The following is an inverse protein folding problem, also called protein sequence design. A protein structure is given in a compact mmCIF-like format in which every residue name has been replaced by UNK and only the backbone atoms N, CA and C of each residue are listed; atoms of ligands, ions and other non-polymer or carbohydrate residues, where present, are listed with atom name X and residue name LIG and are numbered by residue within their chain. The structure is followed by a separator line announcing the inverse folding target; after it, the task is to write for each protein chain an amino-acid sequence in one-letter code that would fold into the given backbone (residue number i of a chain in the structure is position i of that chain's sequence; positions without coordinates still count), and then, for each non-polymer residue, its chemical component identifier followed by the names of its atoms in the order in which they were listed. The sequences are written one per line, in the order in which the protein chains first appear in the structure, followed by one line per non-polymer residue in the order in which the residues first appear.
data_IF_109369617079
#
_entry.id   IF_109369617079
#
_cell.length_a   1.000
_cell.length_b   1.000
_cell.length_c   1.000
_cell.angle_alpha   90.00
_cell.angle_beta   90.00
_cell.angle_gamma   90.00
#
_symmetry.space_group_name_H-M   'P 1'
#
loop_
_entity.id
_entity.type
_entity.pdbx_description
1 polymer ?
#
# COMPACT_ATOMS: atom_id res chain seq x y z
N UNK A 1 0.92 64.20 -31.66
CA UNK A 1 0.19 63.89 -32.82
C UNK A 1 -0.83 63.47 -32.72
N UNK A 2 -1.92 63.68 -33.22
CA UNK A 2 -3.72 63.24 -32.57
C UNK A 2 -4.24 62.48 -34.18
N UNK A 3 -4.66 61.81 -34.00
CA UNK A 3 -5.72 60.86 -35.16
C UNK A 3 -6.26 59.24 -34.70
N UNK A 4 -6.98 58.80 -35.40
CA UNK A 4 -8.34 59.70 -35.27
C UNK A 4 -9.56 58.09 -34.46
N UNK A 5 -10.56 58.78 -34.23
CA UNK A 5 -12.31 57.28 -34.00
C UNK A 5 -12.95 57.16 -35.16
N UNK A 6 -13.12 56.27 -35.32
CA UNK A 6 -13.80 55.37 -37.12
C UNK A 6 -15.45 55.67 -36.03
N UNK A 7 -16.30 56.15 -37.04
CA UNK A 7 -17.80 56.74 -37.12
C UNK A 7 -18.30 55.21 -37.57
N UNK A 8 -19.32 54.97 -36.84
CA UNK A 8 -20.64 54.26 -37.73
C UNK A 8 -21.23 54.68 -38.70
N UNK A 9 -21.97 53.28 -39.46
CA UNK A 9 -22.94 53.98 -40.22
C UNK A 9 -24.29 53.40 -39.95
N UNK A 10 -25.26 54.55 -39.79
CA UNK A 10 -26.47 54.06 -40.02
C UNK A 10 -26.86 53.23 -41.10
N UNK A 11 -27.99 52.02 -40.72
CA UNK A 11 -29.55 52.20 -40.36
C UNK A 11 -30.07 51.67 -41.49
N UNK A 12 -30.94 50.96 -41.64
CA UNK A 12 -32.41 50.47 -42.35
C UNK A 12 -33.35 49.40 -41.42
N UNK A 13 -34.28 49.95 -41.07
CA UNK A 13 -35.59 49.49 -41.24
C UNK A 13 -36.23 47.80 -40.67
N UNK A 14 -36.86 47.92 -39.76
CA UNK A 14 -37.65 47.42 -38.80
C UNK A 14 -38.78 46.22 -39.58
N UNK A 15 -38.60 45.23 -38.97
CA UNK A 15 -40.17 44.19 -38.59
C UNK A 15 -40.66 43.97 -37.74
N UNK A 16 -41.71 43.36 -36.93
CA UNK A 16 -42.30 43.60 -35.84
C UNK A 16 -42.39 42.65 -35.70
N UNK A 17 -42.22 41.54 -33.80
CA UNK A 17 -42.72 41.08 -33.72
C UNK A 17 -42.53 39.23 -33.48
N UNK A 18 -42.98 38.40 -32.38
CA UNK A 18 -43.25 38.66 -31.13
C UNK A 18 -42.20 38.02 -29.89
N UNK A 19 -42.64 38.43 -28.61
CA UNK A 19 -42.71 38.11 -27.29
C UNK A 19 -42.34 37.09 -26.82
N UNK A 20 -41.49 36.21 -26.73
CA UNK A 20 -41.35 34.71 -25.99
C UNK A 20 -42.15 34.60 -24.29
N UNK A 21 -43.16 33.67 -24.29
CA UNK A 21 -43.84 33.07 -23.62
C UNK A 21 -43.05 32.74 -22.13
N UNK A 22 -43.30 32.80 -21.12
CA UNK A 22 -42.85 32.59 -19.64
C UNK A 22 -42.37 31.23 -19.74
N UNK A 23 -40.78 31.17 -19.41
CA UNK A 23 -40.49 29.88 -19.08
C UNK A 23 -41.13 28.98 -17.51
N UNK A 24 -41.55 27.90 -18.15
CA UNK A 24 -42.42 26.94 -16.90
C UNK A 24 -41.06 26.35 -15.81
N UNK A 25 -40.89 26.39 -14.47
CA UNK A 25 -39.37 25.99 -13.49
C UNK A 25 -39.38 25.13 -13.94
N UNK A 26 -38.11 24.87 -13.54
CA UNK A 26 -37.21 23.69 -13.90
C UNK A 26 -37.59 22.25 -13.15
N UNK A 27 -38.59 21.39 -14.28
CA UNK A 27 -38.81 20.17 -13.33
C UNK A 27 -37.57 19.32 -12.78
N UNK A 28 -37.72 18.94 -11.19
CA UNK A 28 -37.33 18.15 -10.69
C UNK A 28 -36.57 16.63 -11.47
N UNK A 29 -35.60 16.52 -11.84
CA UNK A 29 -35.05 15.10 -12.40
C UNK A 29 -34.97 14.38 -11.38
N UNK A 30 -35.91 13.87 -11.11
CA UNK A 30 -35.49 12.35 -10.26
C UNK A 30 -34.77 11.64 -11.04
N UNK A 31 -33.48 11.22 -10.62
CA UNK A 31 -32.31 10.29 -10.70
C UNK A 31 -33.31 8.92 -10.55
N UNK A 32 -33.92 8.46 -11.18
CA UNK A 32 -34.16 6.91 -11.20
C UNK A 32 -33.04 5.74 -10.97
N UNK A 33 -32.89 5.05 -10.03
CA UNK A 33 -31.75 4.18 -10.18
C UNK A 33 -31.79 2.99 -11.39
N UNK A 34 -31.54 3.68 -12.36
CA UNK A 34 -30.85 2.72 -13.54
C UNK A 34 -30.33 1.34 -12.90
N UNK A 35 -30.88 0.51 -12.61
CA UNK A 35 -30.26 -1.11 -12.55
C UNK A 35 -29.34 -1.43 -13.54
N UNK A 36 -28.01 -1.19 -12.94
CA UNK A 36 -27.05 -1.77 -14.44
C UNK A 36 -26.79 -3.34 -14.46
N UNK A 37 -27.01 -3.40 -15.63
CA UNK A 37 -27.30 -4.69 -15.90
C UNK A 37 -25.52 -5.48 -15.39
N UNK A 38 -25.25 -6.40 -14.79
CA UNK A 38 -24.34 -6.98 -14.50
C UNK A 38 -24.16 -8.15 -15.83
N UNK A 39 -22.60 -7.38 -16.09
CA UNK A 39 -22.26 -7.96 -16.59
C UNK A 39 -21.50 -9.67 -16.70
N UNK A 40 -22.49 -10.89 -16.76
CA UNK A 40 -21.90 -12.10 -15.86
C UNK A 40 -20.62 -12.72 -16.47
N UNK A 41 -20.00 -11.88 -16.03
CA UNK A 41 -18.39 -13.29 -16.51
C UNK A 41 -18.70 -13.92 -15.34
N UNK A 42 -19.06 -15.30 -15.60
CA UNK A 42 -18.93 -16.34 -14.82
C UNK A 42 -17.68 -16.34 -14.36
N UNK A 43 -17.58 -16.68 -13.08
CA UNK A 43 -16.03 -16.44 -11.97
C UNK A 43 -16.14 -18.25 -12.55
N UNK A 44 -14.38 -18.50 -13.18
CA UNK A 44 -14.14 -20.10 -13.26
C UNK A 44 -13.94 -20.45 -11.52
N UNK A 45 -14.66 -20.82 -10.56
CA UNK A 45 -13.83 -21.31 -9.59
C UNK A 45 -13.61 -22.68 -10.03
N UNK A 46 -12.43 -22.76 -10.27
CA UNK A 46 -11.23 -23.80 -9.88
C UNK A 46 -10.34 -23.67 -8.91
N UNK A 47 -10.63 -24.57 -7.72
CA UNK A 47 -9.83 -24.55 -6.51
C UNK A 47 -8.28 -24.14 -6.49
N UNK A 48 -7.61 -23.77 -8.07
CA UNK A 48 -6.28 -24.43 -8.85
C UNK A 48 -5.18 -23.33 -8.02
N UNK A 49 -4.67 -23.66 -6.63
CA UNK A 49 -3.17 -22.97 -6.35
C UNK A 49 -2.20 -23.85 -7.19
N UNK A 50 -1.40 -22.73 -7.47
CA UNK A 50 -0.54 -23.15 -8.44
C UNK A 50 0.97 -22.21 -7.77
N UNK A 51 2.30 -23.10 -8.05
CA UNK A 51 3.57 -22.81 -7.67
C UNK A 51 3.96 -21.58 -8.14
N UNK A 52 4.26 -20.40 -7.52
CA UNK A 52 5.03 -19.66 -8.21
C UNK A 52 6.79 -19.75 -7.80
N UNK A 53 6.79 -20.83 -7.84
CA UNK A 53 8.75 -20.89 -7.21
C UNK A 53 9.40 -20.05 -6.84
N UNK A 54 9.01 -19.44 -5.65
CA UNK A 54 9.30 -18.90 -4.80
C UNK A 54 9.72 -19.36 -3.33
N UNK A 55 10.69 -19.39 -2.82
CA UNK A 55 11.02 -19.80 -1.40
C UNK A 55 10.35 -18.95 -0.01
N UNK A 56 10.30 -18.78 0.91
CA UNK A 56 10.55 -18.02 2.24
C UNK A 56 11.43 -16.89 2.06
N UNK A 57 12.66 -17.35 1.59
CA UNK A 57 13.42 -16.41 1.39
C UNK A 57 13.73 -15.26 0.62
N UNK A 58 13.28 -15.67 -0.96
CA UNK A 58 12.80 -14.64 -1.68
C UNK A 58 11.66 -14.05 -1.56
N UNK A 59 10.94 -14.66 -0.96
CA UNK A 59 9.42 -13.83 -0.82
C UNK A 59 8.65 -14.26 0.41
N UNK A 60 8.83 -12.91 1.92
CA UNK A 60 7.46 -13.54 2.87
C UNK A 60 6.02 -12.20 2.52
N UNK A 61 5.53 -13.02 2.51
CA UNK A 61 4.43 -12.28 2.50
C UNK A 61 3.57 -11.36 3.14
N UNK A 62 3.88 -11.79 4.42
CA UNK A 62 3.78 -10.92 6.00
C UNK A 62 5.01 -9.58 6.35
N UNK A 63 6.26 -9.81 5.73
CA UNK A 63 7.21 -8.70 5.25
C UNK A 63 6.94 -8.02 4.13
N UNK A 64 6.11 -7.78 3.57
CA UNK A 64 5.82 -7.61 2.07
C UNK A 64 4.80 -6.68 2.06
N UNK A 65 3.54 -7.22 2.34
CA UNK A 65 2.37 -6.50 2.06
C UNK A 65 2.02 -5.64 3.26
N UNK A 66 1.79 -5.78 4.26
CA UNK A 66 2.01 -5.15 5.82
C UNK A 66 2.91 -4.06 6.08
N UNK A 67 3.39 -3.86 5.31
CA UNK A 67 5.04 -3.02 5.54
C UNK A 67 4.23 -1.27 5.22
N UNK A 68 3.89 -0.99 4.18
CA UNK A 68 3.34 0.13 4.05
C UNK A 68 4.22 0.57 2.76
N UNK A 69 4.53 -0.58 2.25
CA UNK A 69 5.18 -0.43 0.53
C UNK A 69 3.70 -0.09 -0.28
N UNK A 70 2.77 -0.80 0.20
CA UNK A 70 1.47 -0.75 -0.99
C UNK A 70 0.11 -0.90 0.46
N UNK A 71 -0.88 -0.54 0.06
CA UNK A 71 -1.66 -0.46 0.80
C UNK A 71 -3.59 -1.57 -0.11
N UNK A 72 -3.50 -1.80 -0.69
CA UNK A 72 -4.04 -2.81 -1.59
C UNK A 72 -4.35 -4.32 -1.08
N UNK A 73 -3.33 -4.71 -0.97
CA UNK A 73 -3.13 -6.11 -0.08
C UNK A 73 -3.86 -6.30 0.97
N UNK A 74 -5.01 -7.28 0.90
CA UNK A 74 -5.87 -7.45 2.25
C UNK A 74 -5.24 -9.39 2.82
N UNK A 75 -5.14 -8.82 3.91
CA UNK A 75 -4.73 -10.47 4.67
C UNK A 75 -6.02 -11.20 4.66
N UNK A 76 -6.40 -12.17 3.49
CA UNK A 76 -8.07 -12.95 3.11
C UNK A 76 -8.00 -14.40 3.54
N UNK A 77 -6.96 -14.66 5.08
CA UNK A 77 -6.65 -15.85 5.65
C UNK A 77 -5.76 -16.03 6.35
N UNK A 78 -5.29 -17.13 6.99
CA UNK A 78 -4.10 -17.67 7.45
C UNK A 78 -2.94 -17.60 6.83
N UNK A 79 -2.20 -16.82 6.67
CA UNK A 79 -0.64 -16.21 5.74
C UNK A 79 -1.25 -16.38 4.22
N UNK A 80 -2.58 -15.71 4.28
CA UNK A 80 -2.53 -15.56 2.22
C UNK A 80 -3.49 -13.93 2.63
N UNK A 81 -2.64 -13.75 1.19
CA UNK A 81 -2.80 -11.98 1.43
C UNK A 81 -3.69 -12.34 -0.29
N UNK A 82 -4.82 -11.15 -0.34
CA UNK A 82 -5.51 -10.91 -1.84
C UNK A 82 -5.50 -9.58 -2.24
N UNK A 83 -5.20 -9.55 -3.25
CA UNK A 83 -4.76 -8.22 -4.07
C UNK A 83 -4.85 -8.23 -5.30
N UNK A 84 -4.67 -7.03 -6.55
CA UNK A 84 -5.57 -6.18 -7.43
C UNK A 84 -3.79 -6.41 -8.24
N UNK A 85 -3.75 -6.68 -9.77
CA UNK A 85 -3.04 -6.01 -10.44
C UNK A 85 -3.57 -5.42 -11.52
N UNK A 86 -3.60 -4.21 -11.87
CA UNK A 86 -4.77 -4.20 -13.11
C UNK A 86 -6.03 -4.62 -13.23
N UNK A 87 -6.62 -5.76 -14.44
CA UNK A 87 -7.78 -6.69 -14.00
C UNK A 87 -7.40 -7.96 -13.39
N UNK A 88 -6.76 -7.95 -12.66
CA UNK A 88 -6.32 -9.23 -11.97
C UNK A 88 -6.01 -9.26 -10.63
N UNK A 89 -7.46 -10.09 -10.50
CA UNK A 89 -7.75 -10.70 -8.33
C UNK A 89 -6.71 -11.59 -8.30
N UNK A 90 -6.43 -11.58 -7.55
CA UNK A 90 -4.88 -12.95 -7.55
C UNK A 90 -4.82 -12.71 -5.67
N UNK A 91 -5.10 -14.42 -5.17
CA UNK A 91 -4.07 -14.53 -3.70
C UNK A 91 -3.16 -15.14 -3.69
N UNK A 92 -2.45 -14.95 -3.06
CA UNK A 92 -1.30 -15.62 -2.72
C UNK A 92 -1.11 -16.27 -1.24
N UNK A 93 -0.17 -17.78 -1.26
CA UNK A 93 -0.06 -18.16 0.47
C UNK A 93 0.89 -19.18 0.52
N UNK A 94 1.74 -18.61 1.74
CA UNK A 94 2.50 -20.07 2.06
C UNK A 94 1.85 -21.24 1.98
N UNK A 95 2.87 -22.37 1.42
CA UNK A 95 2.37 -23.69 1.79
C UNK A 95 2.72 -23.97 2.99
N UNK A 96 1.99 -24.74 4.14
CA UNK A 96 2.43 -24.96 4.97
C UNK A 96 3.39 -25.90 5.67
N UNK A 97 4.11 -26.93 4.60
CA UNK A 97 4.76 -27.71 5.22
C UNK A 97 6.65 -27.06 4.50
N UNK A 98 6.35 -26.29 3.39
CA UNK A 98 7.83 -25.90 2.36
C UNK A 98 8.31 -24.70 3.05
N UNK A 99 7.00 -23.69 3.00
CA UNK A 99 6.94 -22.30 3.25
C UNK A 99 6.99 -21.98 1.60
N UNK A 100 7.04 -22.52 0.39
CA UNK A 100 6.85 -22.09 -0.81
C UNK A 100 5.79 -21.51 -1.21
N UNK A 101 6.24 -20.00 -1.66
CA UNK A 101 4.78 -18.99 -2.30
C UNK A 101 3.92 -19.94 -3.25
N UNK A 102 2.74 -19.94 -3.21
CA UNK A 102 1.60 -20.26 -4.32
C UNK A 102 0.53 -19.20 -4.56
N UNK A 103 0.25 -18.84 -6.12
CA UNK A 103 -0.97 -18.24 -6.05
C UNK A 103 -2.07 -18.72 -6.60
N UNK A 104 -2.92 -18.22 -6.72
CA UNK A 104 -4.25 -18.45 -7.25
C UNK A 104 -5.17 -17.14 -7.81
N UNK A 105 -5.77 -17.67 -9.21
CA UNK A 105 -5.79 -15.98 -9.49
C UNK A 105 -8.16 -16.31 -9.52
N UNK A 106 -8.24 -15.56 -8.89
CA UNK A 106 -9.61 -15.39 -8.84
C UNK A 106 -10.53 -15.06 -10.12
N UNK A 107 -10.27 -13.83 -10.78
CA UNK A 107 -10.56 -12.52 -11.65
C UNK A 107 -9.55 -12.17 -12.70
N UNK A 108 -9.32 -12.63 -14.20
CA UNK A 108 -8.67 -12.51 -14.74
C UNK A 108 -9.29 -12.57 -16.25
N UNK A 109 -9.29 -11.16 -17.49
CA UNK A 109 -9.51 -11.98 -19.41
C UNK A 109 -7.98 -12.58 -19.17
N UNK A 110 -6.61 -12.75 -18.82
CA UNK A 110 -6.00 -13.54 -19.59
C UNK A 110 -5.28 -14.35 -18.01
N UNK A 111 -5.41 -15.35 -17.85
CA UNK A 111 -3.96 -16.52 -17.12
C UNK A 111 -2.62 -16.20 -17.21
N UNK A 112 -2.30 -16.08 -18.22
CA UNK A 112 -0.75 -15.65 -19.33
C UNK A 112 -0.18 -14.28 -17.94
N UNK A 113 -1.22 -13.59 -18.93
CA UNK A 113 -1.17 -12.09 -18.56
C UNK A 113 -0.91 -11.81 -16.58
N UNK A 114 -1.84 -12.27 -16.27
CA UNK A 114 -2.32 -12.06 -14.93
C UNK A 114 -0.84 -12.62 -14.04
N UNK A 115 -0.12 -14.16 -14.61
CA UNK A 115 0.97 -14.62 -13.88
C UNK A 115 2.28 -14.01 -14.28
N UNK A 116 2.16 -12.59 -15.75
CA UNK A 116 3.35 -12.14 -15.82
C UNK A 116 3.51 -10.85 -14.89
N UNK A 117 1.90 -10.45 -15.10
CA UNK A 117 1.93 -8.89 -13.79
C UNK A 117 2.18 -9.10 -12.88
N UNK A 118 2.13 -10.58 -11.62
CA UNK A 118 2.58 -11.38 -10.32
C UNK A 118 4.07 -11.04 -10.03
N UNK A 119 4.62 -11.87 -11.23
CA UNK A 119 5.62 -11.58 -11.30
C UNK A 119 6.39 -10.33 -11.25
N UNK A 120 5.88 -9.30 -12.01
CA UNK A 120 6.90 -8.02 -12.75
C UNK A 120 6.35 -7.47 -11.17
N UNK A 121 4.95 -6.99 -10.43
CA UNK A 121 5.04 -6.71 -9.16
C UNK A 121 5.72 -7.27 -8.20
N UNK A 122 5.56 -8.25 -7.96
CA UNK A 122 7.12 -9.07 -7.46
C UNK A 122 8.31 -8.86 -7.23
N UNK A 123 8.94 -8.11 -8.26
CA UNK A 123 10.37 -7.93 -8.60
C UNK A 123 11.16 -9.28 -8.93
N UNK A 124 10.52 -10.30 -9.47
CA UNK A 124 10.97 -11.33 -9.10
C UNK A 124 12.49 -11.91 -9.45
N UNK A 125 12.54 -10.84 -10.82
CA UNK A 125 13.78 -10.65 -11.77
C UNK A 125 15.16 -10.17 -10.50
N UNK A 126 15.24 -9.74 -9.45
CA UNK A 126 16.16 -9.48 -8.25
C UNK A 126 15.69 -10.69 -7.53
N UNK A 127 17.24 -11.25 -7.17
CA UNK A 127 17.47 -12.47 -6.54
C UNK A 127 17.58 -11.53 -4.66
N UNK A 128 17.23 -11.98 -4.12
CA UNK A 128 17.01 -11.28 -2.51
C UNK A 128 18.68 -11.70 -1.93
N UNK A 129 18.70 -13.40 -2.31
CA UNK A 129 20.07 -13.60 -1.88
C UNK A 129 20.79 -13.27 -1.74
N UNK A 130 21.14 -12.84 -3.37
CA UNK A 130 22.62 -11.87 -4.34
C UNK A 130 22.67 -10.58 -3.65
N UNK A 131 21.65 -9.82 -3.53
CA UNK A 131 21.62 -8.68 -2.90
C UNK A 131 21.64 -8.40 -1.46
N UNK A 132 21.28 -9.05 -0.72
CA UNK A 132 21.53 -9.29 1.00
C UNK A 132 22.56 -10.11 1.13
N UNK A 133 23.57 -10.54 0.35
CA UNK A 133 25.01 -11.08 0.42
C UNK A 133 25.54 -9.61 0.89
N UNK A 134 25.71 -8.46 -0.08
CA UNK A 134 26.52 -7.51 -0.23
C UNK A 134 26.09 -6.57 0.84
N UNK A 135 24.79 -6.82 1.15
CA UNK A 135 24.24 -6.09 2.67
C UNK A 135 25.02 -6.16 3.43
N UNK A 136 25.01 -7.61 3.79
CA UNK A 136 24.95 -8.59 5.18
C UNK A 136 26.89 -8.33 4.94
N UNK A 137 27.99 -8.31 4.10
CA UNK A 137 28.90 -7.73 4.22
C UNK A 137 29.44 -6.65 4.57
N UNK A 138 28.61 -5.71 4.25
CA UNK A 138 28.35 -4.36 4.11
C UNK A 138 28.11 -3.13 5.65
N UNK A 139 27.09 -4.57 6.15
CA UNK A 139 26.70 -3.70 7.61
C UNK A 139 26.01 -5.38 7.98
N UNK A 140 27.02 -5.30 9.66
CA UNK A 140 26.65 -6.37 10.91
C UNK A 140 25.71 -6.75 11.12
N UNK A 141 25.09 -5.12 11.32
CA UNK A 141 23.49 -5.47 11.67
C UNK A 141 22.46 -5.64 11.11
N UNK A 142 22.76 -4.97 9.45
CA UNK A 142 21.76 -5.73 8.68
C UNK A 142 21.98 -7.13 8.58
N UNK A 143 23.02 -7.90 8.74
CA UNK A 143 23.28 -9.49 8.39
C UNK A 143 22.79 -9.71 9.88
N UNK A 144 22.71 -9.22 10.69
CA UNK A 144 21.74 -10.21 12.16
C UNK A 144 20.37 -9.89 11.90
N UNK A 145 19.60 -8.49 11.57
CA UNK A 145 18.61 -8.61 10.77
C UNK A 145 17.81 -9.62 10.01
N UNK A 146 18.60 -9.83 8.89
CA UNK A 146 18.14 -10.54 7.54
C UNK A 146 17.86 -12.27 8.35
N UNK A 147 18.55 -12.25 8.92
CA UNK A 147 18.11 -14.02 9.81
C UNK A 147 16.80 -13.77 10.43
N UNK A 148 16.18 -12.99 11.12
CA UNK A 148 14.75 -12.82 11.34
C UNK A 148 13.70 -12.21 10.23
N UNK A 149 14.09 -11.50 9.36
CA UNK A 149 13.38 -10.57 8.43
C UNK A 149 12.94 -11.28 7.17
N UNK A 150 13.64 -12.53 6.94
CA UNK A 150 13.81 -13.32 5.62
C UNK A 150 12.53 -13.12 4.49
N UNK A 151 13.25 -13.34 2.89
CA UNK A 151 12.07 -12.30 1.74
C UNK A 151 11.11 -11.52 2.36
N UNK A 152 11.77 -9.72 2.71
CA UNK A 152 11.55 -8.99 3.07
C UNK A 152 11.70 -8.67 1.67
N UNK A 153 10.46 -8.15 0.80
CA UNK A 153 11.00 -7.84 -0.77
C UNK A 153 10.16 -6.66 -1.23
N UNK A 154 11.01 -5.36 -2.27
CA UNK A 154 10.37 -4.77 -2.57
C UNK A 154 9.54 -4.83 -4.08
N UNK A 155 8.23 -4.24 -3.82
CA UNK A 155 7.52 -4.17 -4.96
C UNK A 155 7.78 -3.26 -6.20
N UNK A 156 7.56 -3.60 -7.34
CA UNK A 156 7.53 -2.95 -8.81
C UNK A 156 6.06 -2.76 -8.78
N UNK A 157 5.66 -1.63 -8.03
CA UNK A 157 4.20 -1.35 -8.28
C UNK A 157 3.81 -0.31 -9.82
N UNK A 158 2.29 0.45 -10.09
CA UNK A 158 2.08 0.56 -11.48
C UNK A 158 2.56 1.94 -10.70
N UNK A 159 3.01 2.83 -11.26
CA UNK A 159 3.10 4.46 -11.33
C UNK A 159 1.92 4.85 -11.00
N UNK A 160 0.80 4.78 -11.56
CA UNK A 160 -0.06 5.71 -11.17
C UNK A 160 -0.88 5.34 -9.25
N UNK A 161 -1.07 3.77 -9.41
CA UNK A 161 -1.41 3.44 -8.02
C UNK A 161 -0.44 4.26 -7.03
N UNK A 162 0.92 4.22 -7.21
CA UNK A 162 1.48 3.79 -6.46
C UNK A 162 2.12 5.55 -5.56
N UNK A 163 1.69 6.42 -6.97
CA UNK A 163 1.59 7.83 -6.68
C UNK A 163 -0.03 8.56 -5.35
N UNK A 164 -0.54 8.01 -6.28
CA UNK A 164 -2.32 7.91 -5.41
C UNK A 164 -2.07 7.72 -4.22
N UNK A 165 -1.47 6.01 -3.94
CA UNK A 165 -1.40 5.50 -2.74
C UNK A 165 0.05 6.38 -1.62
N UNK A 166 0.95 6.65 -2.03
CA UNK A 166 1.71 7.66 -1.59
C UNK A 166 1.09 9.52 -1.09
N UNK A 167 0.36 10.07 -1.54
CA UNK A 167 0.01 11.18 -2.02
C UNK A 167 -0.82 11.00 -0.34
N UNK A 168 -1.73 10.00 0.09
CA UNK A 168 -2.35 9.57 1.00
C UNK A 168 -1.82 9.42 2.09
N UNK A 169 -0.80 8.76 2.02
CA UNK A 169 0.40 8.88 2.89
C UNK A 169 1.14 9.75 3.92
N UNK A 170 1.22 11.20 3.40
CA UNK A 170 1.80 12.41 4.00
C UNK A 170 1.36 12.42 5.23
N UNK A 171 2.15 12.43 6.08
CA UNK A 171 1.02 12.84 7.69
C UNK A 171 0.25 11.95 8.15
N UNK A 172 0.46 10.76 7.91
CA UNK A 172 -0.69 9.82 8.39
C UNK A 172 -0.39 8.75 8.89
N UNK A 173 -1.42 7.41 9.47
CA UNK A 173 -0.79 6.33 9.81
C UNK A 173 -1.45 5.10 9.03
N UNK A 174 -1.18 4.17 8.61
CA UNK A 174 -1.39 3.14 8.00
C UNK A 174 -2.74 2.65 7.45
N UNK A 175 -3.59 2.84 8.90
CA UNK A 175 -4.85 2.32 9.15
C UNK A 175 -5.47 3.53 8.68
N UNK A 176 -5.24 4.80 8.48
CA UNK A 176 -6.31 5.66 7.26
C UNK A 176 -6.03 5.90 6.44
N UNK A 177 -4.92 5.38 6.09
CA UNK A 177 -4.17 5.61 4.91
C UNK A 177 -5.08 4.41 3.74
N UNK A 178 -4.95 3.07 4.38
CA UNK A 178 -5.56 1.69 3.44
C UNK A 178 -7.03 2.34 3.55
N UNK A 179 -7.81 2.71 4.34
CA UNK A 179 -8.98 3.38 4.07
C UNK A 179 -9.31 4.51 2.88
N UNK A 180 -7.96 5.39 2.85
CA UNK A 180 -7.88 6.28 1.64
C UNK A 180 -8.08 5.19 0.40
N UNK A 181 -7.25 4.65 0.18
CA UNK A 181 -6.97 3.89 -1.01
C UNK A 181 -8.18 2.64 -1.15
N UNK A 182 -8.47 2.23 0.20
CA UNK A 182 -10.10 1.75 -0.68
C UNK A 182 -10.96 2.40 -1.22
N UNK A 183 -11.16 3.61 -0.67
CA UNK A 183 -12.03 4.74 -1.08
C UNK A 183 -11.58 4.52 -2.62
N UNK A 184 -10.38 5.00 -2.98
CA UNK A 184 -9.65 5.09 -4.66
C UNK A 184 -10.23 4.08 -5.15
N UNK A 185 -10.08 2.92 -4.68
CA UNK A 185 -10.17 1.85 -5.84
C UNK A 185 -11.68 1.51 -5.94
N UNK A 186 -12.34 1.68 -4.67
CA UNK A 186 -13.92 1.90 -5.25
C UNK A 186 -14.47 2.13 -6.63
N UNK A 187 -13.70 3.05 -6.73
CA UNK A 187 -14.23 4.37 -8.13
C UNK A 187 -13.77 3.04 -9.39
N UNK A 188 -13.05 2.16 -9.45
CA UNK A 188 -12.71 1.75 -10.28
C UNK A 188 -13.52 0.61 -10.50
N UNK A 189 -13.24 -0.26 -11.29
CA UNK A 189 -13.88 -2.06 -11.95
C UNK A 189 -14.17 -3.21 -11.44
N UNK A 190 -15.37 -3.32 -10.29
CA UNK A 190 -15.44 -3.95 -9.45
C UNK A 190 -14.82 -5.53 -10.18
N UNK A 191 -13.78 -6.24 -9.30
CA UNK A 191 -13.67 -7.64 -9.66
C UNK A 191 -13.49 -8.91 -8.94
N UNK A 192 -14.06 -8.65 -7.58
CA UNK A 192 -15.17 -9.55 -6.78
C UNK A 192 -14.73 -9.57 -5.07
N UNK A 193 -15.19 -10.61 -4.65
CA UNK A 193 -15.22 -10.94 -3.41
C UNK A 193 -14.46 -12.18 -2.95
N UNK A 194 -13.27 -11.88 -1.94
CA UNK A 194 -12.67 -12.83 -1.69
C UNK A 194 -12.27 -12.80 0.03
N UNK A 195 -13.08 -13.70 0.84
CA UNK A 195 -13.13 -13.86 2.59
C UNK A 195 -13.73 -12.33 2.89
N UNK A 196 -14.45 -11.98 2.10
CA UNK A 196 -15.59 -11.20 2.94
C UNK A 196 -15.15 -9.48 2.46
N UNK A 197 -13.62 -9.06 1.75
CA UNK A 197 -13.39 -8.10 1.13
C UNK A 197 -13.59 -7.82 -0.56
N UNK A 198 -14.23 -6.76 -0.67
CA UNK A 198 -14.56 -6.50 -2.05
C UNK A 198 -13.01 -5.93 -2.34
N UNK A 199 -12.49 -6.59 -3.64
CA UNK A 199 -11.90 -5.86 -4.52
C UNK A 199 -12.20 -4.80 -6.05
N UNK A 200 -11.25 -4.36 -6.71
CA UNK A 200 -11.55 -3.32 -7.77
C UNK A 200 -10.27 -3.37 -8.49
N UNK A 201 -10.69 -3.18 -9.27
CA UNK A 201 -9.28 -2.75 -10.19
C UNK A 201 -8.83 -1.06 -9.96
N UNK A 202 -7.63 -0.49 -9.92
CA UNK A 202 -7.89 0.71 -9.81
C UNK A 202 -8.04 1.61 -10.84
N UNK A 203 -8.73 2.73 -10.53
CA UNK A 203 -9.04 3.57 -11.16
C UNK A 203 -8.02 4.15 -12.68
N UNK A 204 -8.43 4.43 -13.57
CA UNK A 204 -7.60 4.83 -14.72
C UNK A 204 -7.45 6.56 -14.30
N UNK A 205 -7.09 7.46 -14.98
CA UNK A 205 -6.63 8.74 -14.78
C UNK A 205 -8.03 9.19 -14.97
N UNK A 206 -8.40 8.62 -16.36
CA UNK A 206 -9.89 9.32 -17.00
C UNK A 206 -10.80 9.26 -15.73
N UNK A 207 -10.97 8.73 -15.07
CA UNK A 207 -12.19 7.77 -13.57
C UNK A 207 -11.47 8.41 -12.68
N UNK A 208 -10.42 8.63 -12.34
CA UNK A 208 -9.68 10.39 -11.16
C UNK A 208 -10.02 11.14 -11.54
N UNK A 209 -10.23 11.98 -12.68
CA UNK A 209 -10.47 12.78 -13.21
C UNK A 209 -12.15 13.66 -12.65
N UNK A 210 -12.90 12.12 -12.78
CA UNK A 210 -14.29 12.46 -12.60
C UNK A 210 -14.45 12.98 -11.28
N UNK A 211 -13.75 12.99 -10.00
CA UNK A 211 -13.57 12.74 -8.78
C UNK A 211 -13.27 14.67 -8.28
N UNK A 212 -14.31 14.78 -7.26
CA UNK A 212 -14.46 16.26 -6.94
C UNK A 212 -13.90 16.17 -5.65
N UNK A 213 -12.41 17.47 -5.46
CA UNK A 213 -12.56 17.88 -4.07
C UNK A 213 -13.32 17.84 -3.23
N UNK A 214 -14.27 18.05 -3.02
CA UNK A 214 -15.38 17.86 -1.86
C UNK A 214 -15.74 16.24 -2.26
N UNK A 215 -15.73 15.98 -2.81
CA UNK A 215 -16.06 14.09 -2.31
C UNK A 215 -15.13 13.59 -2.08
N UNK A 216 -13.42 13.85 -1.90
CA UNK A 216 -12.53 13.44 -1.22
C UNK A 216 -12.70 13.97 -0.19
N UNK A 217 -13.22 15.42 0.36
CA UNK A 217 -12.88 15.61 1.30
C UNK A 217 -14.24 14.93 2.57
N UNK A 218 -15.33 15.04 1.80
CA UNK A 218 -15.88 14.29 2.51
C UNK A 218 -16.03 12.45 2.70
N UNK A 219 -15.05 11.76 1.72
CA UNK A 219 -14.42 10.81 2.15
C UNK A 219 -13.42 10.54 3.20
N UNK A 220 -12.96 12.34 4.24
CA UNK A 220 -12.28 11.94 4.74
C UNK A 220 -10.67 11.94 4.52
N UNK A 221 -10.46 12.57 3.06
CA UNK A 221 -8.60 12.90 2.68
C UNK A 221 -8.03 14.01 3.08
N UNK A 222 -9.07 15.16 3.90
CA UNK A 222 -9.05 16.35 4.68
C UNK A 222 -8.06 17.36 3.30
N UNK A 223 -7.01 17.92 3.81
CA UNK A 223 -6.14 18.60 2.83
C UNK A 223 -5.35 18.05 1.46
N UNK A 224 -5.53 16.51 1.36
CA UNK A 224 -4.68 15.98 0.71
C UNK A 224 -6.08 15.72 -0.59
N UNK A 225 -7.40 16.03 -0.42
CA UNK A 225 -7.90 16.01 -1.54
C UNK A 225 -7.99 16.89 -2.55
N UNK A 226 -7.15 18.14 -2.08
CA UNK A 226 -6.49 18.81 -3.20
C UNK A 226 -5.28 18.49 -3.79
N UNK A 227 -4.29 17.73 -2.99
CA UNK A 227 -3.33 17.37 -3.97
C UNK A 227 -3.38 16.50 -5.03
N UNK A 228 -4.71 15.35 -4.87
CA UNK A 228 -5.15 14.39 -5.18
C UNK A 228 -5.55 15.07 -6.84
N UNK A 229 -6.95 15.65 -6.63
CA UNK A 229 -7.10 16.72 -7.51
C UNK A 229 -6.17 17.42 -8.53
N UNK A 230 -5.29 18.05 -8.06
CA UNK A 230 -4.26 19.01 -8.83
C UNK A 230 -3.13 18.25 -9.55
N UNK A 231 -2.90 16.57 -8.57
CA UNK A 231 -2.00 16.09 -9.34
C UNK A 231 -2.81 15.58 -10.93
N UNK A 232 -4.16 15.15 -10.31
CA UNK A 232 -4.73 14.09 -11.75
C UNK A 232 -5.01 15.56 -12.89
N UNK A 233 -5.51 16.90 -12.45
CA UNK A 233 -5.25 17.53 -13.66
C UNK A 233 -3.78 18.33 -14.28
N UNK A 234 -2.87 18.30 -13.55
CA UNK A 234 -1.60 18.43 -13.33
C UNK A 234 -0.97 17.27 -14.84
N UNK A 235 -1.51 15.98 -14.18
CA UNK A 235 -1.40 14.73 -15.12
C UNK A 235 -1.44 14.17 -16.46
N UNK A 236 -2.77 15.19 -16.47
CA UNK A 236 -3.63 15.10 -17.49
C UNK A 236 -2.68 16.38 -18.56
N UNK A 237 -2.70 16.92 -17.93
CA UNK A 237 -1.90 18.29 -19.16
C UNK A 237 0.09 17.46 -19.38
N UNK A 238 0.37 16.29 -19.18
CA UNK A 238 1.22 15.54 -19.64
C UNK A 238 1.43 14.84 -20.74
N UNK A 239 2.47 15.06 -21.43
CA UNK A 239 2.36 14.08 -22.86
C UNK A 239 1.66 12.72 -22.48
N UNK A 240 1.36 12.43 -23.57
CA UNK A 240 0.87 11.07 -23.70
C UNK A 240 -0.35 10.46 -22.54
N UNK A 241 -1.25 11.75 -21.77
CA UNK A 241 -2.02 11.59 -21.02
C UNK A 241 -1.31 11.05 -19.52
N UNK A 242 -0.55 11.72 -18.91
CA UNK A 242 0.11 11.42 -17.76
C UNK A 242 0.42 10.49 -17.67
N UNK A 243 0.14 9.18 -17.87
CA UNK A 243 0.18 7.64 -17.62
C UNK A 243 1.41 7.49 -18.23
N UNK A 244 2.04 7.38 -19.65
CA UNK A 244 2.92 7.24 -20.70
C UNK A 244 4.17 8.34 -19.97
N UNK A 245 3.98 9.70 -19.29
CA UNK A 245 4.59 10.13 -18.50
C UNK A 245 5.50 9.74 -17.57
N UNK A 246 4.62 9.19 -16.69
CA UNK A 246 4.70 8.35 -15.30
C UNK A 246 5.46 7.48 -15.76
N UNK A 247 5.61 6.64 -16.82
CA UNK A 247 6.34 5.23 -17.39
C UNK A 247 6.94 5.82 -17.69
N UNK A 248 7.66 6.99 -18.71
CA UNK A 248 8.92 6.97 -18.85
C UNK A 248 10.10 7.33 -17.86
N UNK A 249 9.40 7.81 -17.09
CA UNK A 249 10.43 8.48 -15.59
C UNK A 249 11.18 7.23 -15.21
N UNK A 250 10.67 5.81 -15.18
CA UNK A 250 11.44 4.47 -15.14
C UNK A 250 13.17 4.83 -15.87
N UNK A 251 13.30 5.11 -17.05
CA UNK A 251 14.80 5.46 -17.78
C UNK A 251 15.32 6.72 -17.59
N UNK A 252 15.10 7.48 -16.61
CA UNK A 252 15.93 8.70 -15.90
C UNK A 252 16.43 8.71 -15.05
N UNK A 253 17.46 9.38 -14.78
CA UNK A 253 18.09 9.34 -13.35
C UNK A 253 17.41 9.71 -12.24
N UNK A 254 17.73 9.25 -11.22
CA UNK A 254 16.81 9.43 -9.74
C UNK A 254 16.57 11.27 -9.31
N UNK A 255 17.30 12.20 -9.98
CA UNK A 255 17.35 13.08 -9.65
C UNK A 255 16.36 14.04 -9.93
N UNK A 256 16.44 13.61 -11.67
CA UNK A 256 15.72 14.00 -12.21
C UNK A 256 13.76 13.70 -12.23
N UNK A 257 14.07 12.61 -11.55
CA UNK A 257 12.52 11.23 -11.35
C UNK A 257 12.08 12.35 -10.18
N UNK A 258 13.34 12.53 -8.94
CA UNK A 258 12.30 13.21 -7.96
C UNK A 258 12.33 14.81 -8.15
N UNK A 259 12.96 15.73 -9.18
CA UNK A 259 12.73 16.69 -9.37
C UNK A 259 11.27 16.78 -10.31
N UNK A 260 10.88 16.02 -11.45
CA UNK A 260 9.72 15.81 -12.11
C UNK A 260 8.49 15.49 -11.32
N UNK A 261 8.59 14.39 -10.40
CA UNK A 261 7.55 14.13 -9.62
C UNK A 261 7.23 15.26 -8.24
N UNK A 262 8.34 15.80 -8.32
CA UNK A 262 7.95 17.33 -7.14
C UNK A 262 7.15 18.22 -7.80
N UNK A 263 7.30 18.66 -9.11
CA UNK A 263 6.20 19.26 -9.83
C UNK A 263 4.58 19.44 -9.56
N UNK A 264 4.44 17.84 -8.83
CA UNK A 264 3.19 17.25 -8.38
C UNK A 264 2.48 18.12 -7.33
N UNK A 265 1.56 18.79 -7.25
CA UNK A 265 0.77 18.87 -5.92
C UNK A 265 1.16 17.84 -5.35
N UNK A 266 1.58 17.95 -3.56
CA UNK A 266 1.98 17.05 -2.24
C UNK A 266 2.71 16.75 -2.34
N UNK A 267 3.44 16.20 -3.67
CA UNK A 267 4.59 15.73 -3.80
C UNK A 267 5.82 16.11 -3.47
N UNK A 268 6.47 16.01 -2.15
CA UNK A 268 7.19 16.94 -1.88
C UNK A 268 8.26 15.45 -1.53
N UNK A 269 9.92 15.50 -1.61
CA UNK A 269 11.35 15.12 -2.15
C UNK A 269 10.86 13.29 -1.45
N UNK A 270 10.10 12.90 -0.38
CA UNK A 270 9.91 11.80 0.46
C UNK A 270 9.02 11.33 -0.34
N UNK A 271 7.91 11.78 -0.86
CA UNK A 271 6.59 11.20 -1.49
C UNK A 271 7.69 10.57 -2.92
N UNK A 272 7.89 11.67 -3.43
CA UNK A 272 8.54 11.09 -4.88
C UNK A 272 9.99 10.45 -4.89
N UNK A 273 10.62 9.62 -3.58
CA UNK A 273 11.23 9.09 -3.48
C UNK A 273 10.69 7.42 -3.02
N UNK A 274 9.34 7.01 -2.42
CA UNK A 274 8.82 6.61 -1.99
C UNK A 274 8.03 5.85 -3.51
N UNK A 275 7.94 7.13 -4.47
CA UNK A 275 7.45 6.76 -5.75
C UNK A 275 8.38 6.23 -7.09
N UNK A 276 9.68 6.94 -6.39
CA UNK A 276 10.86 6.33 -7.45
C UNK A 276 11.26 5.01 -7.07
N UNK A 277 11.41 4.61 -5.83
CA UNK A 277 11.66 3.52 -5.07
C UNK A 277 10.50 2.26 -5.52
N UNK A 278 9.38 2.26 -5.21
CA UNK A 278 8.53 1.46 -5.78
C UNK A 278 7.45 0.93 -6.52
N UNK A 279 7.96 1.98 -7.59
CA UNK A 279 7.44 2.02 -9.04
C UNK A 279 8.00 2.42 -10.10
N UNK A 280 9.36 2.98 -9.76
CA UNK A 280 10.07 3.72 -10.70
C UNK A 280 11.29 3.35 -11.15
N UNK A 281 11.35 1.84 -11.23
CA UNK A 281 12.88 1.24 -10.86
C UNK A 281 14.04 1.91 -10.34
N UNK A 282 13.73 2.61 -9.43
CA UNK A 282 15.11 3.72 -8.83
C UNK A 282 15.29 2.83 -7.69
N UNK A 283 16.11 1.53 -7.40
CA UNK A 283 16.69 0.93 -6.53
C UNK A 283 17.08 1.21 -5.17
N UNK A 284 17.79 2.73 -5.56
CA UNK A 284 18.65 2.94 -4.86
C UNK A 284 18.19 4.86 -3.94
N UNK A 285 16.88 4.56 -4.50
CA UNK A 285 15.65 6.12 -3.82
C UNK A 285 15.86 5.47 -1.85
N UNK A 286 15.75 6.55 -1.24
CA UNK A 286 16.29 6.54 0.00
C UNK A 286 14.71 7.55 0.46
N UNK A 287 13.46 6.94 0.69
CA UNK A 287 12.66 7.82 1.32
C UNK A 287 12.79 7.90 2.84
N UNK A 288 13.28 9.70 2.86
CA UNK A 288 13.83 9.71 4.43
C UNK A 288 12.60 10.30 4.98
N UNK A 289 12.09 9.97 6.19
CA UNK A 289 11.10 10.15 6.83
C UNK A 289 11.20 10.33 8.36
N UNK A 290 10.66 10.23 9.44
CA UNK A 290 11.20 10.47 10.43
C UNK A 290 11.88 9.30 11.21
N UNK A 291 11.23 7.92 10.40
CA UNK A 291 11.66 6.66 11.49
C UNK A 291 13.11 6.19 10.90
N UNK A 292 13.13 7.00 9.21
CA UNK A 292 14.08 6.08 8.31
C UNK A 292 15.70 7.48 8.96
N UNK A 293 15.00 8.79 9.35
CA UNK A 293 16.15 9.33 9.82
C UNK A 293 16.61 8.98 11.10
N UNK A 294 15.71 8.10 12.32
CA UNK A 294 16.29 7.54 13.15
C UNK A 294 16.95 6.18 13.45
N UNK A 295 17.07 5.64 12.60
CA UNK A 295 17.64 4.49 12.13
C UNK A 295 19.17 5.05 11.32
N UNK A 296 19.28 5.92 10.91
CA UNK A 296 20.67 6.37 10.21
C UNK A 296 21.23 7.54 11.28
N UNK A 297 20.24 8.17 11.97
CA UNK A 297 21.13 8.81 13.32
C UNK A 297 21.62 8.29 14.48
N UNK A 298 21.11 6.70 14.31
CA UNK A 298 21.85 6.11 15.04
C UNK A 298 22.88 5.39 14.78
N UNK A 299 22.82 4.86 13.42
CA UNK A 299 23.81 3.70 12.83
C UNK A 299 24.51 4.11 11.70
N UNK A 300 24.02 4.94 11.05
CA UNK A 300 25.09 5.41 9.95
C UNK A 300 25.46 6.37 10.18
N UNK A 301 25.24 7.96 10.57
CA UNK A 301 25.26 8.87 10.86
C UNK A 301 24.69 9.60 12.50
N UNK A 302 25.55 8.67 13.45
CA UNK A 302 26.01 9.19 14.81
C UNK A 302 25.96 10.36 15.30
N UNK A 303 26.55 10.98 13.93
CA UNK A 303 27.44 12.38 14.72
C UNK A 303 25.84 13.13 14.44
N UNK A 304 24.67 13.13 14.25
CA UNK A 304 23.80 14.20 13.51
C UNK A 304 22.99 13.65 14.35
N UNK A 305 22.61 13.09 15.48
CA UNK A 305 21.73 13.17 16.56
C UNK A 305 21.57 13.81 17.17
N UNK A 306 20.26 14.03 17.46
CA UNK A 306 19.73 15.61 17.85
C UNK A 306 19.46 16.42 17.04
N UNK A 307 19.90 16.47 16.00
CA UNK A 307 19.68 17.73 14.66
C UNK A 307 18.39 17.57 14.39
N UNK A 308 17.81 18.33 14.27
CA UNK A 308 16.77 18.53 12.94
C UNK A 308 16.57 18.14 11.74
N UNK A 309 16.12 17.51 11.40
CA UNK A 309 15.65 16.83 10.02
C UNK A 309 15.22 18.25 8.89
N UNK A 310 16.32 18.03 8.04
CA UNK A 310 16.18 19.75 7.30
C UNK A 310 16.45 18.94 5.53
N UNK A 311 16.11 19.13 4.66
CA UNK A 311 16.35 18.48 3.22
C UNK A 311 17.77 18.60 2.62
N UNK A 312 18.74 19.50 3.26
CA UNK A 312 20.21 18.98 2.87
C UNK A 312 20.39 17.92 3.87
N UNK A 313 20.01 17.36 5.12
CA UNK A 313 20.04 16.24 5.79
C UNK A 313 19.40 14.87 5.35
N UNK A 314 18.68 15.32 4.91
CA UNK A 314 17.85 13.99 4.02
C UNK A 314 18.57 13.52 2.78
N UNK A 315 19.37 14.59 1.99
CA UNK A 315 20.19 14.09 0.89
C UNK A 315 21.45 13.37 1.79
N UNK A 316 22.12 14.27 3.08
CA UNK A 316 23.21 13.24 3.18
C UNK A 316 23.08 11.98 4.05
N UNK A 317 21.48 11.91 4.58
CA UNK A 317 21.45 10.45 4.82
C UNK A 317 21.37 9.35 3.88
N UNK A 318 20.32 9.88 2.70
CA UNK A 318 20.30 9.33 1.11
C UNK A 318 21.84 8.88 0.69
N UNK A 319 23.00 9.75 0.24
CA UNK A 319 23.92 9.19 0.09
C UNK A 319 24.97 8.59 1.37
N UNK A 320 24.70 8.27 2.71
CA UNK A 320 24.94 7.54 3.65
C UNK A 320 24.50 6.09 3.13
N UNK A 321 23.17 6.11 2.97
CA UNK A 321 22.57 4.70 2.55
C UNK A 321 23.14 3.87 1.29
N UNK A 322 23.32 4.91 0.41
CA UNK A 322 24.22 4.55 -0.80
C UNK A 322 25.38 3.77 -1.11
N UNK A 323 26.17 4.79 0.16
CA UNK A 323 27.41 4.81 0.07
C UNK A 323 27.45 3.18 0.73
N UNK A 324 26.59 3.12 1.53
CA UNK A 324 26.53 1.24 2.18
C UNK A 324 26.22 0.28 1.67
N UNK A 325 25.15 0.53 0.59
CA UNK A 325 24.58 -0.44 0.28
C UNK A 325 23.96 -0.66 -1.44
N UNK A 326 24.92 0.78 -2.15
CA UNK A 326 25.38 0.46 -3.30
C UNK A 326 23.69 1.07 -3.91
N UNK A 327 23.93 -0.14 -5.28
CA UNK A 327 23.01 0.15 -6.27
C UNK A 327 21.55 0.33 -6.12
N UNK A 328 21.27 -0.75 -5.03
CA UNK A 328 19.94 -1.19 -4.24
C UNK A 328 19.59 -0.89 -2.74
N UNK A 329 20.29 0.41 -2.39
CA UNK A 329 20.14 0.48 -0.97
C UNK A 329 18.79 1.33 -0.72
N UNK A 330 17.72 0.91 -1.45
CA UNK A 330 16.46 1.87 -0.72
C UNK A 330 15.81 0.08 -0.30
N UNK A 331 16.76 -1.07 -0.68
CA UNK A 331 16.05 -2.27 -0.37
C UNK A 331 16.34 -2.48 0.47
N UNK A 332 18.14 -2.11 1.30
CA UNK A 332 18.19 -2.36 2.47
C UNK A 332 17.39 -1.84 3.05
N UNK A 333 17.37 -0.39 3.08
CA UNK A 333 16.32 0.76 3.72
C UNK A 333 14.59 0.29 4.28
N UNK A 334 14.66 -0.78 3.47
CA UNK A 334 13.20 -1.52 3.50
C UNK A 334 13.27 -2.30 4.67
N UNK A 335 14.19 -2.99 4.49
CA UNK A 335 14.56 -4.06 5.51
C UNK A 335 14.43 -3.28 6.77
N UNK A 336 15.67 -2.46 6.97
CA UNK A 336 15.40 -1.95 8.60
C UNK A 336 14.45 -1.62 8.73
N UNK A 337 13.79 -0.40 7.78
CA UNK A 337 12.43 0.34 8.45
C UNK A 337 10.96 -0.66 8.70
N UNK A 338 11.49 -1.84 7.73
CA UNK A 338 10.59 -2.94 8.44
C UNK A 338 10.69 -3.83 9.70
N UNK A 339 12.22 -3.62 10.30
CA UNK A 339 12.59 -4.21 11.43
C UNK A 339 12.09 -2.87 12.77
N UNK A 340 11.85 -1.46 11.94
CA UNK A 340 11.45 -0.78 13.28
C UNK A 340 9.74 -1.36 13.73
N UNK A 341 8.87 -1.45 12.64
CA UNK A 341 7.67 -1.62 12.74
C UNK A 341 6.87 -2.52 14.19
N UNK A 342 6.36 -1.83 14.42
CA UNK A 342 5.92 -3.07 15.99
C UNK A 342 5.46 -4.84 15.75
N UNK A 343 4.90 -5.10 14.79
CA UNK A 343 4.53 -6.46 14.68
C UNK A 343 5.85 -7.05 14.55
N UNK A 344 6.45 -6.38 13.57
CA UNK A 344 8.05 -6.93 12.67
C UNK A 344 8.91 -6.97 14.12
N UNK A 345 8.95 -5.69 15.16
CA UNK A 345 9.81 -5.98 16.35
C UNK A 345 9.41 -6.95 17.26
N UNK A 346 8.23 -7.52 17.83
CA UNK A 346 8.36 -8.85 18.70
C UNK A 346 8.50 -9.69 17.89
N UNK A 347 9.11 -9.89 16.41
CA UNK A 347 9.84 -11.21 16.02
C UNK A 347 11.25 -11.06 16.42
N UNK A 348 11.80 -10.51 16.68
CA UNK A 348 13.62 -9.89 17.00
C UNK A 348 13.46 -9.72 18.32
N UNK A 349 14.49 -10.92 18.84
CA UNK A 349 15.33 -10.70 20.14
C UNK A 349 15.52 -9.18 21.14
N UNK A 350 15.07 -9.41 21.93
CA UNK A 350 15.31 -8.08 22.83
C UNK A 350 17.06 -7.06 23.02
N UNK A 351 17.73 -7.97 21.96
CA UNK A 351 18.64 -6.94 21.81
C UNK A 351 18.80 -6.02 20.37
N UNK A 352 17.93 -5.92 19.75
CA UNK A 352 17.42 -5.19 19.15
C UNK A 352 16.32 -3.52 19.68
N UNK A 353 16.09 -3.84 21.08
CA UNK A 353 15.12 -3.11 20.99
C UNK A 353 15.82 -1.93 21.53
N UNK A 354 15.32 -0.71 21.73
CA UNK A 354 15.95 0.67 22.87
C UNK A 354 15.42 -0.10 23.86
N UNK A 355 16.57 1.27 25.09
CA UNK A 355 16.48 0.99 26.47
C UNK A 355 14.78 1.15 26.52
N UNK A 356 14.32 2.45 26.04
CA UNK A 356 13.24 2.75 26.41
C UNK A 356 12.09 1.75 26.28
N UNK A 357 12.57 1.06 25.05
CA UNK A 357 11.00 -0.45 25.03
C UNK A 357 11.24 -1.54 26.12
N UNK A 358 12.66 -1.72 26.03
CA UNK A 358 13.02 -2.84 27.34
C UNK A 358 12.33 -1.78 28.94
N UNK A 359 12.38 -1.21 28.71
CA UNK A 359 11.32 -0.31 29.71
C UNK A 359 10.11 -0.46 30.28
N UNK A 360 9.40 -0.06 28.83
CA UNK A 360 8.19 -0.33 28.74
C UNK A 360 7.37 -1.60 28.58
N UNK A 361 8.40 -3.21 28.24
CA UNK A 361 8.28 -4.39 28.13
C UNK A 361 8.25 -4.73 29.27
N UNK A 362 9.33 -4.68 30.10
CA UNK A 362 9.42 -5.02 31.67
C UNK A 362 7.94 -4.74 32.68
N UNK A 363 7.76 -3.54 32.26
CA UNK A 363 6.84 -2.39 32.69
C UNK A 363 5.51 -3.55 32.90
N UNK A 364 5.00 -3.81 31.52
CA UNK A 364 3.76 -5.03 31.24
C UNK A 364 3.47 -5.94 31.67
N UNK A 365 5.31 -6.87 31.63
CA UNK A 365 5.02 -8.09 32.31
C UNK A 365 4.88 -8.34 33.92
N UNK A 366 5.28 -6.66 34.78
CA UNK A 366 5.38 -6.24 35.94
C UNK A 366 3.40 -6.29 36.11
N UNK A 367 2.68 -6.15 35.13
CA UNK A 367 1.33 -6.15 35.60
C UNK A 367 0.36 -6.62 34.78
N UNK A 368 0.84 -7.74 34.49
CA UNK A 368 0.09 -9.20 34.20
C UNK A 368 -0.53 -9.92 35.23
N UNK A 369 -1.15 -10.65 35.75
CA UNK A 369 -1.73 -11.51 36.44
C UNK A 369 -2.64 -12.08 35.19
N UNK A 370 -3.09 -13.46 35.45
CA UNK A 370 -2.76 -14.70 34.77
C UNK A 370 -4.62 -13.93 33.91
N UNK A 371 -4.94 -14.13 32.63
CA UNK A 371 -6.11 -14.88 31.67
C UNK A 371 -6.47 -13.36 31.14
N UNK A 372 -6.06 -12.81 30.33
CA UNK A 372 -6.73 -11.83 29.59
C UNK A 372 -5.50 -11.27 28.35
N UNK A 373 -4.82 -11.93 27.71
CA UNK A 373 -4.18 -11.42 26.81
C UNK A 373 -4.37 -12.05 25.24
N UNK A 374 -5.08 -13.15 25.12
CA UNK A 374 -5.91 -13.82 23.65
C UNK A 374 -6.94 -12.88 23.37
N UNK A 375 -7.52 -11.68 23.97
CA UNK A 375 -8.71 -11.07 23.60
C UNK A 375 -8.09 -9.53 23.26
N UNK A 376 -7.10 -9.32 23.10
CA UNK A 376 -6.77 -7.96 22.58
C UNK A 376 -6.49 -7.63 20.97
N UNK A 377 -6.00 -8.60 20.31
CA UNK A 377 -5.87 -8.40 19.19
C UNK A 377 -6.74 -8.61 18.20
N UNK A 378 -8.10 -8.99 18.67
CA UNK A 378 -9.27 -8.69 17.46
C UNK A 378 -9.61 -7.83 16.99
N UNK A 379 -9.37 -6.60 17.58
CA UNK A 379 -10.47 -5.26 17.08
C UNK A 379 -9.86 -4.65 16.21
N UNK A 380 -8.50 -4.70 15.60
CA UNK A 380 -7.99 -3.65 14.27
C UNK A 380 -8.00 -3.99 13.39
N UNK A 381 -9.14 -5.34 12.91
CA UNK A 381 -9.44 -5.32 11.16
C UNK A 381 -11.16 -5.97 11.59
N UNK A 382 -12.02 -5.18 11.20
CA UNK A 382 -13.66 -5.32 10.93
C UNK A 382 -13.54 -6.88 10.58
N UNK A 383 -14.28 -7.88 11.15
CA UNK A 383 -14.73 -8.81 10.71
C UNK A 383 -16.14 -8.73 10.65
N UNK A 384 -16.58 -9.22 9.40
CA UNK A 384 -17.96 -9.30 8.81
C UNK A 384 -18.84 -10.36 9.23
N UNK A 385 -19.05 -10.79 10.25
CA UNK A 385 -19.95 -11.98 10.39
C UNK A 385 -21.10 -11.96 10.05
N UNK A 386 -21.35 -12.38 9.06
CA UNK A 386 -22.96 -12.88 8.54
C UNK A 386 -23.03 -14.69 7.80
N UNK A 387 -23.82 -15.04 8.97
CA UNK A 387 -24.72 -16.42 8.44
C UNK A 387 -23.86 -17.47 8.34
N UNK A 388 -24.21 -18.57 8.79
CA UNK A 388 -24.36 -19.90 8.64
C UNK A 388 -25.31 -20.53 9.76
N UNK A 389 -26.28 -21.38 9.81
CA UNK A 389 -27.27 -21.37 10.55
C UNK A 389 -27.17 -22.71 11.81
N UNK A 390 -27.77 -22.43 12.87
CA UNK A 390 -27.88 -23.68 13.80
C UNK A 390 -27.97 -24.72 13.73
N UNK A 391 -26.81 -25.91 13.99
CA UNK A 391 -27.54 -27.18 14.16
C UNK A 391 -27.05 -27.64 15.39
N UNK A 392 -27.98 -27.69 15.97
CA UNK A 392 -28.12 -28.29 17.78
C UNK A 392 -28.17 -29.73 17.87
N UNK A 393 -27.01 -30.69 18.18
CA UNK A 393 -27.70 -31.80 19.07
C UNK A 393 -26.46 -32.30 20.24
N UNK A 394 -26.33 -32.35 21.56
CA UNK A 394 -25.92 -33.00 22.80
C UNK A 394 -24.77 -34.36 21.86
N UNK A 395 -23.67 -34.02 22.93
CA UNK A 395 -23.46 -35.44 24.10
C UNK A 395 -22.59 -34.34 24.59
N UNK A 396 -22.64 -34.85 26.21
CA UNK A 396 -22.08 -34.22 27.32
C UNK A 396 -21.04 -35.59 27.73
N UNK A 397 -20.07 -35.67 28.10
CA UNK A 397 -19.55 -36.49 29.29
C UNK A 397 -18.49 -35.31 29.36
N UNK A 398 -18.87 -35.34 31.49
CA UNK A 398 -17.42 -34.71 31.96
C UNK A 398 -16.70 -35.37 32.43
N UNK A 399 -15.31 -35.33 32.28
CA UNK A 399 -14.40 -35.94 33.59
C UNK A 399 -13.91 -35.22 34.34
N UNK A 400 -13.99 -35.01 35.70
CA UNK A 400 -13.13 -33.98 36.60
C UNK A 400 -12.17 -35.01 37.43
N UNK A 401 -11.52 -34.10 37.76
CA UNK A 401 -10.34 -33.94 38.70
C UNK A 401 -9.91 -35.03 39.52
N UNK A 402 -10.66 -36.11 39.65
CA UNK A 402 -10.13 -37.18 40.64
C UNK A 402 -9.18 -38.37 40.55
N UNK A 403 -8.93 -38.62 39.05
CA UNK A 403 -8.33 -39.48 38.51
C UNK A 403 -6.84 -39.37 38.65
N UNK A 404 -5.80 -38.09 38.46
CA UNK A 404 -4.29 -38.24 38.86
C UNK A 404 -3.79 -38.17 40.20
N UNK A 405 -4.78 -38.60 40.94
CA UNK A 405 -3.76 -39.15 42.84
C UNK A 405 -3.68 -40.59 43.07
N UNK A 406 -3.73 -41.38 42.21
CA UNK A 406 -3.19 -42.71 41.94
C UNK A 406 -2.11 -43.41 40.81
N UNK A 407 -0.90 -42.94 41.00
CA UNK A 407 0.10 -43.65 40.84
C UNK A 407 1.64 -43.19 41.10
N UNK A 408 1.48 -42.86 42.30
CA UNK A 408 2.80 -42.83 43.15
C UNK A 408 2.72 -43.47 45.00
N UNK A 409 2.69 -45.12 44.22
CA UNK A 409 3.28 -46.06 45.44
C UNK A 409 3.51 -47.58 44.58
N UNK A 410 5.05 -47.66 43.97
CA UNK A 410 5.29 -48.89 43.96
C UNK A 410 6.48 -48.75 43.62
N UNK A 411 7.55 -49.23 44.70
CA UNK A 411 9.14 -48.97 44.68
C UNK A 411 9.95 -48.64 45.92
N UNK A 412 9.87 -49.79 46.91
CA UNK A 412 10.06 -50.37 48.11
C UNK A 412 10.74 -49.13 49.40
#
# INVERSE_FOLDING_TARGET
MRRPIPQIPHSTAAAKSPTPSPTTPPQTIKITSRKHKKSLIKPITTTNWNALNLTQSELSLPLTFPTGQTFRWKQTGHHQYTGTLGPHLISLKHHHQNGNVYYHIHTTPSETAAKSALLDFLNINVSLANIWADFSASDSRFAELAMHLKGARVLRQDPLECLIQFLCSSNNNIARITKMVDYVSSLGQYLGNVEGFEFYEFPDLERLGLVTEEQLRAAGFGYRAKYITGTIDALQLKPGGGVEWLTALRKLDLQVVIDALCTLPGVGPKVAACIALFSLDQHHAIPVDTHVWQIATRHLLPELAGARLTPKLCSRVADAFVSKYGKYAGWAQTLLFIAELPPQKSLLPSSFWTVKEIKSANKKDSEADSEKVSLRFRLQFPFVLSSLPLFVEQNHRRYSFQDFLASRQSGE
#
